data_IF_737618270113
#
_entry.id   IF_737618270113
#
_cell.length_a   1.000
_cell.length_b   1.000
_cell.length_c   1.000
_cell.angle_alpha   90.00
_cell.angle_beta   90.00
_cell.angle_gamma   90.00
#
_symmetry.space_group_name_H-M   'P 1'
#
loop_
_entity.id
_entity.type
_entity.pdbx_description
1 polymer ?
#
# COMPACT_ATOMS: atom_id res chain seq x y z
N UNK A 1 -5.95 20.50 11.86
CA UNK A 1 -4.75 19.59 10.28
C UNK A 1 -4.59 20.08 9.51
N UNK A 2 -3.03 20.31 8.86
CA UNK A 2 -2.94 20.95 8.08
C UNK A 2 -3.31 19.55 6.85
N UNK A 3 -4.23 20.48 5.67
CA UNK A 3 -4.69 19.56 4.44
C UNK A 3 -3.43 19.46 3.42
N UNK A 4 -2.71 18.01 3.18
CA UNK A 4 -1.39 17.99 2.27
C UNK A 4 -2.12 18.17 1.17
N UNK A 5 -1.89 19.42 0.40
CA UNK A 5 -2.20 19.48 -1.18
C UNK A 5 -0.76 19.16 -1.76
N UNK A 6 -1.78 18.20 -2.87
CA UNK A 6 -0.45 17.93 -3.83
C UNK A 6 0.30 18.30 -4.83
N UNK A 7 -0.55 19.39 -5.00
CA UNK A 7 0.01 20.69 -5.91
C UNK A 7 1.04 21.42 -5.44
N UNK A 8 1.05 21.70 -3.86
CA UNK A 8 2.21 22.06 -3.47
C UNK A 8 3.53 20.88 -3.34
N UNK A 9 3.25 19.82 -3.79
CA UNK A 9 4.75 18.79 -3.91
C UNK A 9 5.71 18.78 -4.93
N UNK A 10 4.70 19.55 -6.05
CA UNK A 10 5.79 19.34 -7.63
C UNK A 10 6.74 19.92 -7.51
N UNK A 11 6.96 21.09 -6.35
CA UNK A 11 8.17 22.00 -6.27
C UNK A 11 8.95 21.37 -5.49
N UNK A 12 9.03 20.02 -4.61
CA UNK A 12 10.18 19.81 -3.90
C UNK A 12 11.49 20.12 -5.09
N UNK A 13 12.63 21.01 -4.16
CA UNK A 13 13.86 21.29 -4.76
C UNK A 13 14.28 19.29 -5.45
N UNK A 14 14.92 19.09 -6.29
CA UNK A 14 15.16 18.39 -6.22
C UNK A 14 16.87 18.21 -6.03
N UNK A 15 16.75 18.44 -4.59
CA UNK A 15 18.73 18.55 -3.90
C UNK A 15 19.38 17.29 -4.04
N UNK A 16 18.70 15.74 -4.76
CA UNK A 16 19.64 14.65 -4.43
C UNK A 16 20.82 14.07 -5.48
N UNK A 17 20.58 14.80 -6.68
CA UNK A 17 21.45 14.50 -8.29
C UNK A 17 20.42 15.56 -9.17
N UNK A 18 21.16 16.32 -10.03
CA UNK A 18 20.32 16.77 -11.30
C UNK A 18 20.63 16.03 -12.26
N UNK A 19 19.60 15.79 -13.22
CA UNK A 19 19.91 14.23 -14.24
C UNK A 19 21.28 14.91 -14.74
N UNK A 20 21.55 16.16 -14.74
CA UNK A 20 23.15 16.39 -15.20
C UNK A 20 23.76 15.64 -14.59
N UNK A 21 24.32 15.38 -13.42
CA UNK A 21 25.04 15.41 -12.49
C UNK A 21 25.10 13.79 -12.63
N UNK A 22 23.96 12.94 -12.30
CA UNK A 22 23.67 11.50 -13.01
C UNK A 22 23.81 10.84 -14.12
N UNK A 23 24.58 11.46 -15.30
CA UNK A 23 24.49 11.42 -16.25
C UNK A 23 25.90 11.74 -16.47
N UNK A 24 26.73 13.05 -15.89
CA UNK A 24 28.25 12.72 -15.63
C UNK A 24 29.10 11.81 -15.52
N UNK A 25 29.44 11.70 -15.96
CA UNK A 25 31.02 10.60 -16.14
C UNK A 25 32.09 10.42 -15.31
N UNK A 26 32.10 12.02 -14.57
CA UNK A 26 32.95 12.10 -13.55
C UNK A 26 32.43 11.01 -12.23
N UNK A 27 31.19 10.95 -12.60
CA UNK A 27 30.42 10.45 -11.21
C UNK A 27 30.57 8.85 -11.24
N UNK A 28 30.95 8.12 -12.83
CA UNK A 28 30.84 7.06 -12.50
C UNK A 28 32.06 6.51 -13.31
N UNK A 29 33.07 6.89 -13.81
CA UNK A 29 34.52 6.60 -13.89
C UNK A 29 34.38 5.10 -13.82
N UNK A 30 34.85 5.23 -12.36
CA UNK A 30 34.90 3.28 -12.27
C UNK A 30 33.87 2.80 -12.06
N UNK A 31 32.37 3.09 -12.93
CA UNK A 31 31.22 2.31 -12.89
C UNK A 31 31.11 1.58 -15.03
N UNK A 32 31.45 0.58 -15.23
CA UNK A 32 30.90 0.35 -16.56
C UNK A 32 29.35 -0.19 -16.36
N UNK A 33 28.88 0.72 -17.32
CA UNK A 33 27.25 -0.01 -17.35
C UNK A 33 27.12 -1.44 -18.26
N UNK A 34 26.03 -1.90 -16.91
CA UNK A 34 25.97 -2.94 -17.36
C UNK A 34 23.80 -3.24 -17.82
N UNK A 35 24.50 -4.11 -19.13
CA UNK A 35 22.54 -4.39 -19.91
C UNK A 35 22.50 -5.49 -19.45
N UNK A 36 21.55 -5.87 -18.81
CA UNK A 36 21.40 -7.31 -18.84
C UNK A 36 20.74 -7.59 -19.84
N UNK A 37 21.41 -8.63 -20.31
CA UNK A 37 21.34 -9.22 -21.59
C UNK A 37 20.52 -10.85 -21.45
N UNK A 38 18.98 -10.19 -22.01
CA UNK A 38 18.02 -12.32 -22.09
C UNK A 38 19.44 -12.88 -23.19
N UNK A 39 19.27 -14.33 -22.70
CA UNK A 39 20.33 -15.38 -23.58
C UNK A 39 18.87 -15.33 -24.99
N UNK A 40 19.87 -15.10 -26.20
CA UNK A 40 18.88 -15.58 -27.00
C UNK A 40 18.87 -14.00 -28.14
N UNK A 41 17.63 -14.38 -28.58
CA UNK A 41 16.59 -13.18 -29.45
C UNK A 41 15.59 -12.67 -28.25
N UNK A 42 15.86 -11.61 -27.71
CA UNK A 42 14.60 -11.11 -26.89
C UNK A 42 13.27 -10.78 -27.55
N UNK A 43 12.26 -11.12 -26.96
CA UNK A 43 10.84 -10.76 -27.30
C UNK A 43 10.33 -9.91 -26.39
N UNK A 44 9.23 -8.78 -26.28
CA UNK A 44 8.80 -7.97 -25.65
C UNK A 44 9.84 -6.55 -25.44
N UNK A 45 10.95 -6.79 -26.21
CA UNK A 45 12.25 -5.61 -25.90
C UNK A 45 11.36 -4.16 -25.97
N UNK A 46 11.77 -3.44 -25.24
CA UNK A 46 11.23 -1.75 -25.04
C UNK A 46 12.25 -1.64 -25.79
N UNK A 47 12.10 -0.29 -26.19
CA UNK A 47 12.89 0.88 -27.00
C UNK A 47 13.19 1.79 -26.16
N UNK A 48 14.05 1.95 -25.25
CA UNK A 48 14.29 3.01 -24.50
C UNK A 48 15.48 4.01 -24.82
N UNK A 49 14.95 4.98 -24.17
CA UNK A 49 16.26 5.84 -24.69
C UNK A 49 17.11 6.33 -24.34
N UNK A 50 18.32 6.96 -25.03
CA UNK A 50 19.73 6.20 -24.44
C UNK A 50 19.98 6.84 -22.68
N UNK A 51 19.55 7.88 -22.59
CA UNK A 51 19.47 8.18 -20.63
C UNK A 51 18.91 7.57 -19.90
N UNK A 52 17.71 6.77 -20.34
CA UNK A 52 17.39 5.39 -19.54
C UNK A 52 18.59 4.64 -19.66
N UNK A 53 18.70 3.81 -20.67
CA UNK A 53 19.53 2.70 -21.06
C UNK A 53 20.81 3.12 -20.36
N UNK A 54 21.00 4.43 -20.06
CA UNK A 54 22.28 4.22 -19.12
C UNK A 54 22.13 4.44 -17.63
N UNK A 55 20.84 5.24 -17.33
CA UNK A 55 20.72 5.37 -15.19
C UNK A 55 20.46 3.84 -15.51
N UNK A 56 19.55 3.02 -16.22
CA UNK A 56 19.55 1.37 -15.71
C UNK A 56 21.00 0.62 -15.98
N UNK A 57 21.20 1.28 -17.11
CA UNK A 57 23.52 0.24 -17.14
C UNK A 57 23.98 0.57 -16.03
N UNK A 58 24.04 1.74 -15.29
CA UNK A 58 24.45 2.34 -14.47
C UNK A 58 23.94 1.68 -12.48
N UNK A 59 23.19 1.37 -13.08
CA UNK A 59 21.82 1.01 -12.03
C UNK A 59 22.56 -0.97 -11.39
N UNK A 60 22.64 -1.19 -12.80
CA UNK A 60 22.68 -2.80 -12.65
C UNK A 60 24.40 -3.29 -12.38
N UNK A 61 25.14 -2.70 -13.16
CA UNK A 61 26.20 -1.96 -12.76
C UNK A 61 26.49 -2.14 -11.15
N UNK A 62 26.40 -1.19 -10.26
CA UNK A 62 26.25 -0.89 -8.76
C UNK A 62 25.54 -2.19 -8.20
N UNK A 63 24.79 -2.37 -8.70
CA UNK A 63 23.77 -3.82 -7.80
C UNK A 63 24.29 -4.96 -8.13
N UNK A 64 25.21 -5.38 -8.97
CA UNK A 64 26.07 -6.26 -8.91
C UNK A 64 27.43 -6.37 -8.54
N UNK A 65 27.92 -5.22 -8.14
CA UNK A 65 29.31 -4.77 -7.61
C UNK A 65 29.02 -4.59 -6.08
N UNK A 66 27.79 -4.94 -5.64
CA UNK A 66 26.92 -5.18 -4.10
C UNK A 66 27.03 -3.69 -3.49
N UNK A 67 26.98 -2.55 -4.10
CA UNK A 67 27.35 -0.70 -4.01
C UNK A 67 26.22 -0.50 -3.43
N UNK A 68 26.55 0.53 -1.93
CA UNK A 68 25.74 0.80 -1.26
C UNK A 68 26.74 2.17 -0.68
N UNK A 69 25.98 3.62 -1.38
CA UNK A 69 26.86 4.59 -1.51
C UNK A 69 25.51 5.45 -1.73
N UNK A 70 25.93 7.03 -1.42
CA UNK A 70 24.91 8.15 -1.62
C UNK A 70 24.95 8.66 -3.26
N UNK A 71 25.77 7.85 -4.25
CA UNK A 71 25.45 8.38 -5.50
C UNK A 71 24.20 7.36 -5.95
N UNK A 72 24.38 5.70 -5.51
CA UNK A 72 23.13 5.07 -5.68
C UNK A 72 21.99 5.01 -5.14
N UNK A 73 21.75 6.16 -3.85
CA UNK A 73 20.76 6.66 -2.96
C UNK A 73 20.22 7.42 -4.51
N UNK A 74 21.01 8.64 -4.82
CA UNK A 74 20.50 9.77 -5.65
C UNK A 74 20.46 8.55 -7.27
N UNK A 75 20.83 8.06 -7.61
CA UNK A 75 20.63 7.64 -9.11
C UNK A 75 18.78 6.78 -8.59
N UNK A 76 18.69 5.66 -7.84
CA UNK A 76 17.53 5.33 -7.54
C UNK A 76 16.42 6.24 -7.02
N UNK A 77 16.63 7.66 -6.58
CA UNK A 77 15.38 8.49 -6.57
C UNK A 77 14.92 8.77 -7.75
N UNK A 78 16.09 9.07 -8.89
CA UNK A 78 15.61 9.59 -10.08
C UNK A 78 14.80 8.73 -10.82
N UNK A 79 15.48 7.14 -10.91
CA UNK A 79 14.82 6.32 -11.24
C UNK A 79 13.49 5.97 -11.04
N UNK A 80 12.82 5.91 -9.71
CA UNK A 80 11.83 6.39 -9.09
C UNK A 80 11.09 7.27 -9.79
N UNK A 81 11.59 8.56 -9.40
CA UNK A 81 10.75 9.58 -9.87
C UNK A 81 10.40 10.09 -11.08
N UNK A 82 11.14 9.61 -12.20
CA UNK A 82 11.57 10.35 -13.87
C UNK A 82 11.55 9.02 -14.91
N UNK A 83 11.76 7.90 -14.07
CA UNK A 83 12.24 7.07 -15.02
C UNK A 83 11.02 5.65 -14.97
N UNK A 84 10.76 5.09 -13.98
CA UNK A 84 10.29 3.59 -13.56
C UNK A 84 9.71 3.68 -12.32
N UNK A 85 9.01 4.42 -11.76
CA UNK A 85 8.41 4.50 -10.25
C UNK A 85 8.04 2.91 -9.79
N UNK A 86 7.61 2.27 -10.70
CA UNK A 86 7.09 0.61 -10.50
C UNK A 86 8.47 -0.49 -10.43
N UNK A 87 9.45 -0.58 -10.68
CA UNK A 87 10.81 -1.04 -10.80
C UNK A 87 11.18 -1.45 -9.16
N UNK A 88 10.48 -2.83 -8.58
CA UNK A 88 10.65 -3.13 -7.55
C UNK A 88 12.30 -3.73 -7.06
N UNK A 89 12.68 -3.71 -8.03
CA UNK A 89 14.86 -4.33 -7.71
C UNK A 89 15.31 -2.88 -7.11
N UNK A 90 14.91 -1.33 -7.83
CA UNK A 90 15.57 -0.17 -7.46
C UNK A 90 14.72 0.16 -6.07
N UNK A 91 13.53 0.08 -6.03
CA UNK A 91 13.03 0.44 -4.62
C UNK A 91 13.60 -0.98 -3.50
N UNK A 92 14.00 -1.97 -3.48
CA UNK A 92 14.90 -2.99 -2.62
C UNK A 92 16.13 -2.30 -2.56
N UNK A 93 16.64 -2.06 -3.31
CA UNK A 93 18.53 -1.49 -3.40
C UNK A 93 17.84 -0.01 -2.19
N UNK A 94 17.23 0.61 -2.94
CA UNK A 94 17.26 2.10 -2.23
C UNK A 94 16.65 1.66 -0.80
N UNK A 95 16.41 0.76 -0.82
CA UNK A 95 15.98 0.23 1.16
C UNK A 95 17.32 -0.11 1.60
N UNK A 96 18.02 -0.95 0.70
CA UNK A 96 19.42 -1.33 1.66
C UNK A 96 20.33 -0.21 1.85
N UNK A 97 20.45 0.68 0.90
CA UNK A 97 21.19 1.63 0.92
C UNK A 97 20.36 1.89 2.52
N UNK A 98 19.37 2.29 2.92
CA UNK A 98 18.75 3.67 3.90
C UNK A 98 19.27 2.30 5.23
N UNK A 99 18.83 0.62 5.02
CA UNK A 99 19.28 0.10 6.04
C UNK A 99 21.02 -0.13 6.35
N UNK A 100 21.69 0.42 5.62
CA UNK A 100 22.99 0.66 5.81
C UNK A 100 23.69 2.00 6.33
N UNK A 101 23.20 2.62 6.54
CA UNK A 101 22.96 3.85 7.14
C UNK A 101 23.68 5.28 6.33
N UNK A 102 23.22 4.44 4.78
CA UNK A 102 23.72 5.64 4.02
C UNK A 102 22.85 7.21 3.98
N UNK A 103 23.23 8.25 4.23
CA UNK A 103 22.57 9.40 4.01
C UNK A 103 22.72 10.06 2.22
N UNK A 104 21.70 10.36 2.01
CA UNK A 104 21.45 11.65 0.41
C UNK A 104 22.79 12.27 1.11
N UNK A 105 23.40 12.45 0.01
CA UNK A 105 24.41 13.93 -0.22
C UNK A 105 24.31 14.29 -1.78
N UNK A 106 24.52 15.39 -2.31
CA UNK A 106 24.83 16.40 -3.38
C UNK A 106 25.64 15.48 -3.74
N UNK A 107 25.15 15.31 -5.30
CA UNK A 107 26.31 15.03 -6.25
C UNK A 107 27.28 16.23 -6.92
N UNK A 108 28.66 15.76 -7.53
CA UNK A 108 29.17 16.88 -8.10
C UNK A 108 28.63 17.40 -9.61
N UNK A 109 28.83 18.97 -9.61
CA UNK A 109 28.28 19.15 -10.85
C UNK A 109 29.25 18.87 -11.85
N UNK A 110 28.41 18.29 -13.40
CA UNK A 110 29.19 18.13 -14.41
C UNK A 110 30.09 19.34 -14.89
N UNK A 111 31.56 18.83 -15.01
CA UNK A 111 32.38 19.65 -14.88
C UNK A 111 32.10 20.79 -16.49
N UNK A 112 32.24 22.39 -16.25
CA UNK A 112 32.38 22.77 -17.16
C UNK A 112 33.02 22.79 -18.99
N UNK A 113 33.98 21.43 -18.30
CA UNK A 113 35.02 21.01 -19.55
C UNK A 113 34.28 20.34 -21.16
N UNK A 114 33.86 21.18 -21.61
CA UNK A 114 33.07 21.16 -22.61
C UNK A 114 32.27 19.74 -23.53
N UNK A 115 30.95 19.77 -23.54
CA UNK A 115 30.39 18.95 -24.57
C UNK A 115 30.64 18.59 -24.83
N UNK A 116 31.07 17.10 -24.45
CA UNK A 116 31.83 16.25 -24.93
C UNK A 116 30.29 15.12 -26.22
N UNK A 117 30.51 15.72 -27.48
CA UNK A 117 29.85 14.86 -28.05
C UNK A 117 29.73 13.26 -27.98
N UNK A 118 28.72 12.84 -27.71
CA UNK A 118 28.46 11.21 -27.51
C UNK A 118 29.50 10.78 -28.52
N UNK A 119 30.70 9.83 -28.09
CA UNK A 119 31.41 9.47 -28.18
C UNK A 119 31.67 8.37 -29.32
N UNK A 120 30.78 8.32 -30.49
CA UNK A 120 30.68 7.14 -31.51
C UNK A 120 31.87 6.37 -31.26
N UNK A 121 31.36 4.84 -31.03
CA UNK A 121 32.18 3.54 -31.75
C UNK A 121 33.46 3.50 -30.69
N UNK A 122 33.35 3.19 -29.55
CA UNK A 122 34.37 2.25 -29.17
C UNK A 122 33.79 0.49 -28.06
N UNK A 123 34.44 0.01 -29.19
CA UNK A 123 33.63 -1.91 -29.44
C UNK A 123 33.59 -2.03 -27.79
N UNK A 124 32.47 -3.03 -28.08
CA UNK A 124 32.09 -3.89 -26.44
C UNK A 124 33.43 -4.97 -26.45
N UNK A 125 33.91 -4.75 -25.91
CA UNK A 125 35.00 -5.86 -25.33
C UNK A 125 34.86 -7.20 -24.77
N UNK A 126 34.68 -8.26 -25.63
CA UNK A 126 34.22 -9.77 -25.24
C UNK A 126 34.99 -10.31 -23.74
N UNK A 127 34.31 -10.01 -22.56
CA UNK A 127 34.91 -10.68 -21.42
C UNK A 127 34.40 -12.36 -21.56
N UNK A 128 35.51 -13.02 -21.59
CA UNK A 128 35.29 -14.66 -22.41
C UNK A 128 34.56 -15.51 -20.84
N UNK A 129 33.95 -16.88 -20.93
CA UNK A 129 33.38 -17.41 -20.25
C UNK A 129 34.26 -17.82 -18.81
N UNK A 130 33.79 -18.32 -17.36
CA UNK A 130 33.92 -19.29 -17.34
C UNK A 130 32.64 -20.54 -17.60
N UNK A 131 33.05 -21.75 -16.74
CA UNK A 131 32.46 -22.83 -17.27
C UNK A 131 31.23 -22.93 -16.64
N UNK A 132 29.98 -23.44 -17.09
CA UNK A 132 28.32 -23.13 -16.47
C UNK A 132 28.28 -23.79 -14.92
N UNK A 133 27.58 -22.62 -14.50
CA UNK A 133 27.31 -22.87 -12.83
C UNK A 133 25.83 -23.90 -13.05
N UNK A 134 26.62 -25.16 -12.94
CA UNK A 134 25.34 -26.45 -12.50
C UNK A 134 24.67 -26.18 -11.24
N UNK A 135 23.32 -25.72 -11.52
CA UNK A 135 22.49 -25.88 -11.03
C UNK A 135 22.45 -26.56 -9.28
N UNK A 136 22.55 -25.93 -8.25
CA UNK A 136 22.66 -27.32 -6.71
C UNK A 136 21.18 -27.66 -6.91
N UNK A 137 20.91 -28.68 -6.94
CA UNK A 137 20.05 -29.69 -6.66
C UNK A 137 18.90 -29.57 -5.19
N UNK A 138 17.73 -28.89 -5.11
CA UNK A 138 16.98 -28.13 -3.85
C UNK A 138 17.09 -29.10 -2.91
N UNK A 139 17.78 -28.51 -1.91
CA UNK A 139 17.94 -29.10 -0.55
C UNK A 139 16.19 -29.55 -0.07
N UNK A 140 16.88 -30.81 0.63
CA UNK A 140 15.22 -31.38 1.60
C UNK A 140 15.26 -30.66 2.38
N UNK A 141 14.37 -30.59 2.76
CA UNK A 141 13.70 -30.35 4.41
C UNK A 141 14.44 -29.73 5.20
N UNK A 142 14.37 -28.45 5.52
CA UNK A 142 14.65 -27.97 6.85
C UNK A 142 13.37 -27.17 7.45
N UNK A 143 13.96 -27.96 9.12
CA UNK A 143 13.14 -27.73 10.30
C UNK A 143 12.66 -26.02 10.11
N UNK A 144 11.12 -25.96 11.06
CA UNK A 144 10.69 -24.42 10.96
C UNK A 144 11.57 -24.17 12.08
N UNK A 145 12.93 -22.96 11.70
CA UNK A 145 12.70 -22.02 12.19
C UNK A 145 12.84 -20.77 11.79
N UNK A 146 11.96 -20.03 11.79
CA UNK A 146 11.34 -18.77 11.78
C UNK A 146 12.70 -17.82 11.97
N UNK A 147 13.40 -17.13 11.00
CA UNK A 147 14.43 -16.30 11.47
C UNK A 147 13.72 -14.94 12.96
N UNK A 148 14.69 -14.69 13.63
CA UNK A 148 14.71 -13.02 14.45
C UNK A 148 14.00 -12.55 13.29
N UNK A 149 12.96 -11.57 13.72
CA UNK A 149 12.59 -10.36 12.62
C UNK A 149 14.06 -9.16 12.56
N UNK A 150 13.92 -9.04 11.25
CA UNK A 150 15.67 -8.21 11.38
C UNK A 150 15.68 -6.94 12.24
N UNK A 151 16.24 -6.41 13.28
CA UNK A 151 16.43 -5.01 13.95
C UNK A 151 15.65 -4.04 13.02
N UNK A 152 14.69 -3.14 14.17
CA UNK A 152 14.38 -1.77 13.65
C UNK A 152 15.25 -0.21 13.09
N UNK A 153 15.27 -0.68 12.00
CA UNK A 153 16.37 0.39 11.40
C UNK A 153 15.63 1.61 11.48
N UNK A 154 16.75 2.42 12.34
CA UNK A 154 16.88 4.02 13.18
C UNK A 154 17.75 4.65 11.99
N UNK A 155 16.68 5.33 11.36
CA UNK A 155 16.49 6.26 9.99
C UNK A 155 16.90 7.85 10.86
N UNK A 156 18.20 8.61 10.53
CA UNK A 156 17.67 9.98 10.88
C UNK A 156 16.55 10.51 10.77
N UNK A 157 16.12 11.67 11.49
CA UNK A 157 14.92 12.49 11.06
C UNK A 157 14.89 12.89 10.18
N UNK A 158 15.99 13.29 9.26
CA UNK A 158 16.47 14.31 8.47
C UNK A 158 15.94 13.08 7.33
N UNK A 159 16.48 11.69 7.25
CA UNK A 159 16.31 10.81 5.93
C UNK A 159 14.96 10.46 6.15
N UNK A 160 14.31 9.64 7.43
CA UNK A 160 12.96 9.31 7.27
C UNK A 160 12.45 10.83 6.39
N UNK A 161 12.09 11.92 6.76
CA UNK A 161 11.61 13.39 6.52
C UNK A 161 11.53 13.31 5.00
N UNK A 162 12.70 13.00 4.44
CA UNK A 162 12.98 12.95 3.12
C UNK A 162 12.12 11.91 2.24
N UNK A 163 12.55 10.64 2.73
CA UNK A 163 12.31 9.69 2.21
C UNK A 163 10.17 9.49 2.32
N UNK A 164 9.95 10.37 3.16
CA UNK A 164 8.49 10.56 3.52
C UNK A 164 7.88 10.98 2.32
N UNK A 165 8.99 12.04 1.97
CA UNK A 165 8.47 13.21 1.17
C UNK A 165 8.48 12.39 -0.75
N UNK A 166 9.55 11.90 -0.63
CA UNK A 166 9.61 10.97 -1.77
C UNK A 166 8.44 9.93 -2.28
N UNK A 167 8.23 9.37 -1.01
CA UNK A 167 6.82 8.74 -1.34
C UNK A 167 5.54 9.66 -1.68
N UNK A 168 5.58 10.63 -0.87
CA UNK A 168 4.47 11.28 -0.97
C UNK A 168 4.48 12.02 -2.93
N UNK A 169 5.52 11.92 -3.30
CA UNK A 169 5.50 12.70 -4.75
C UNK A 169 5.50 11.90 -5.76
N UNK A 170 5.83 10.38 -5.67
CA UNK A 170 5.41 9.07 -6.45
C UNK A 170 3.84 8.61 -6.09
N UNK A 171 2.84 9.24 -4.68
CA UNK A 171 1.47 9.34 -4.80
C UNK A 171 0.98 10.31 -5.52
N UNK A 172 1.59 11.44 -5.83
CA UNK A 172 0.74 12.43 -6.50
C UNK A 172 0.92 11.81 -8.12
N UNK A 173 1.82 11.72 -8.76
CA UNK A 173 1.76 11.08 -9.98
C UNK A 173 1.41 9.44 -10.33
N UNK A 174 1.78 8.55 -9.13
CA UNK A 174 1.23 6.97 -9.57
C UNK A 174 0.78 6.43 -8.40
N UNK A 175 -0.18 6.86 -7.81
CA UNK A 175 -1.26 6.37 -6.46
C UNK A 175 -0.96 4.99 -6.40
N UNK A 176 -1.23 4.08 -7.84
CA UNK A 176 -2.10 3.15 -8.19
C UNK A 176 -0.39 2.47 -7.98
N UNK A 177 0.43 2.35 -7.10
CA UNK A 177 1.91 1.51 -6.95
C UNK A 177 2.06 1.00 -5.95
N UNK A 178 2.03 -0.36 -6.06
CA UNK A 178 2.74 -1.66 -5.35
C UNK A 178 3.63 -1.10 -4.05
N UNK A 179 4.94 -0.56 -5.02
CA UNK A 179 6.27 -0.08 -4.68
C UNK A 179 6.34 0.63 -3.41
N UNK A 180 5.53 1.68 -4.10
CA UNK A 180 5.33 3.35 -3.36
C UNK A 180 4.68 3.23 -2.09
N UNK A 181 3.61 2.00 -1.53
CA UNK A 181 2.88 1.39 -0.52
C UNK A 181 3.39 0.41 0.41
N UNK A 182 4.19 -0.20 -0.30
CA UNK A 182 5.06 -1.21 0.68
C UNK A 182 6.74 -0.25 0.97
N UNK A 183 7.38 0.82 0.00
CA UNK A 183 7.90 1.56 0.78
C UNK A 183 8.03 2.50 1.99
N UNK A 184 6.43 3.06 2.03
CA UNK A 184 6.00 3.70 2.46
C UNK A 184 5.58 3.48 3.96
N UNK A 185 5.03 2.16 3.83
CA UNK A 185 4.89 1.25 5.19
C UNK A 185 5.83 0.70 6.01
N UNK A 186 6.97 0.54 5.00
CA UNK A 186 8.43 -0.11 5.57
C UNK A 186 9.09 1.39 6.49
N UNK A 187 9.03 2.73 5.98
CA UNK A 187 9.75 4.16 6.73
C UNK A 187 8.66 4.16 7.72
N UNK A 188 6.94 3.93 7.58
CA UNK A 188 6.38 4.60 8.69
C UNK A 188 6.76 3.24 10.11
N UNK A 189 6.66 2.42 9.70
CA UNK A 189 7.08 1.32 10.63
C UNK A 189 8.16 1.21 10.72
N UNK A 190 9.44 2.15 10.50
CA UNK A 190 10.78 1.54 10.45
C UNK A 190 11.15 1.58 12.17
N UNK A 191 10.65 2.30 12.80
CA UNK A 191 10.93 2.27 14.63
C UNK A 191 10.27 1.02 15.51
N UNK A 192 9.33 0.42 14.40
CA UNK A 192 8.56 -0.60 15.33
C UNK A 192 6.92 -0.38 15.27
N UNK A 193 6.70 -1.58 15.81
CA UNK A 193 5.07 -2.04 14.95
C UNK A 193 4.02 -1.24 15.65
N UNK A 194 4.35 -0.04 16.45
CA UNK A 194 3.55 0.88 17.21
C UNK A 194 3.80 2.05 16.95
N UNK A 195 3.46 3.23 16.93
CA UNK A 195 3.15 4.45 15.96
C UNK A 195 2.94 5.23 17.57
N UNK A 196 3.79 6.51 17.73
CA UNK A 196 2.53 7.80 18.40
C UNK A 196 1.65 8.72 17.61
N UNK A 197 0.76 9.11 18.46
CA UNK A 197 -0.25 9.45 18.18
C UNK A 197 0.40 10.11 17.20
N UNK A 198 1.23 11.04 16.92
CA UNK A 198 1.99 12.07 15.87
C UNK A 198 2.08 11.21 14.57
N UNK A 199 2.76 10.42 14.88
CA UNK A 199 3.29 9.79 13.38
C UNK A 199 1.59 8.63 12.80
N UNK A 200 0.64 8.10 13.74
CA UNK A 200 -0.31 8.26 13.19
C UNK A 200 -1.39 8.88 12.60
N UNK A 201 -1.49 10.07 13.29
CA UNK A 201 -2.18 11.82 12.82
C UNK A 201 -1.51 12.03 11.36
N UNK A 202 -0.25 12.00 11.10
CA UNK A 202 0.68 11.87 10.00
C UNK A 202 0.18 11.37 8.28
N UNK A 203 0.47 10.01 9.24
CA UNK A 203 -0.02 8.84 8.02
C UNK A 203 -1.59 8.60 7.57
N UNK A 204 -2.58 9.34 8.60
CA UNK A 204 -3.86 8.84 8.62
C UNK A 204 -4.26 10.57 7.55
N UNK A 205 -3.24 11.72 7.52
CA UNK A 205 -3.38 12.38 6.79
C UNK A 205 -3.30 12.10 5.32
N UNK A 206 -2.09 11.53 5.30
CA UNK A 206 -1.44 11.20 4.07
C UNK A 206 -2.82 10.51 3.36
N UNK A 207 -2.76 9.50 4.31
CA UNK A 207 -4.05 8.43 3.28
C UNK A 207 -5.35 9.11 2.97
N UNK A 208 -5.78 9.55 4.29
CA UNK A 208 -6.92 11.05 3.76
C UNK A 208 -6.87 11.83 2.55
N UNK A 209 -5.73 12.07 2.33
CA UNK A 209 -5.14 13.05 0.86
C UNK A 209 -4.92 12.27 -0.53
N UNK A 210 -4.97 11.44 -0.18
CA UNK A 210 -4.78 10.34 -1.19
C UNK A 210 -6.10 9.62 -1.61
N UNK A 211 -7.11 9.45 -0.31
CA UNK A 211 -8.79 9.28 -0.89
C UNK A 211 -9.04 10.23 -1.11
N UNK A 212 -8.70 11.94 -0.67
CA UNK A 212 -9.73 13.03 -1.81
C UNK A 212 -9.41 12.97 -2.70
N UNK A 213 -8.40 12.03 -3.77
CA UNK A 213 -8.03 12.14 -5.05
C UNK A 213 -8.57 10.79 -5.64
N UNK A 214 -8.91 10.00 -5.02
CA UNK A 214 -9.34 8.69 -5.55
C UNK A 214 -9.84 8.18 -4.13
N UNK A 215 -11.71 7.85 -3.82
CA UNK A 215 -12.03 7.61 -2.86
C UNK A 215 -12.15 6.14 -2.51
N UNK A 216 -11.38 5.91 -3.95
CA UNK A 216 -11.75 3.93 -3.84
C UNK A 216 -10.24 3.73 -4.33
N UNK A 217 -9.18 4.40 -4.05
CA UNK A 217 -7.85 4.19 -4.07
C UNK A 217 -7.59 2.83 -3.17
N UNK A 218 -7.60 1.47 -3.24
CA UNK A 218 -7.21 0.32 -2.46
C UNK A 218 -5.95 0.13 -1.90
N UNK A 219 -5.11 0.69 -2.10
CA UNK A 219 -3.56 0.61 -1.44
C UNK A 219 -3.61 1.60 -0.09
N UNK A 220 -4.13 3.12 -1.05
CA UNK A 220 -4.68 3.81 0.50
C UNK A 220 -5.68 3.68 1.38
N UNK A 221 -6.47 2.78 1.64
CA UNK A 221 -7.46 2.28 2.54
C UNK A 221 -6.57 1.06 3.00
N UNK A 222 -6.03 0.42 2.30
CA UNK A 222 -4.78 -0.46 3.36
C UNK A 222 -3.74 -0.03 4.20
N UNK A 223 -3.58 1.02 3.68
CA UNK A 223 -2.26 1.31 4.39
C UNK A 223 -2.85 2.39 5.88
N UNK A 224 -4.34 3.03 5.87
CA UNK A 224 -5.38 3.43 6.91
C UNK A 224 -5.60 2.39 7.54
N UNK A 225 -5.57 1.02 6.87
CA UNK A 225 -5.99 0.05 7.90
C UNK A 225 -4.71 -0.35 9.26
N UNK A 226 -3.48 -0.51 8.28
CA UNK A 226 -2.39 -0.26 9.07
C UNK A 226 -2.20 0.33 10.02
N UNK A 227 -1.79 1.46 9.79
CA UNK A 227 -2.32 2.86 10.52
C UNK A 227 -3.20 2.49 12.02
N UNK A 228 -3.77 2.03 11.71
CA UNK A 228 -5.49 2.04 12.78
C UNK A 228 -5.23 1.04 13.58
N UNK A 229 -4.52 0.05 13.26
CA UNK A 229 -4.16 -1.04 13.44
C UNK A 229 -3.49 -1.27 14.29
N UNK A 230 -1.80 -0.31 14.70
CA UNK A 230 -0.58 -0.11 15.08
C UNK A 230 -1.25 0.99 16.38
N UNK A 231 -2.54 1.78 16.35
CA UNK A 231 -2.61 2.90 17.23
C UNK A 231 -4.33 2.37 17.77
N UNK A 232 -4.38 1.34 17.66
CA UNK A 232 -6.08 0.50 17.51
C UNK A 232 -6.20 0.59 19.87
N UNK A 233 -7.13 1.40 19.40
CA UNK A 233 -7.78 1.73 20.55
C UNK A 233 -9.96 1.89 20.58
N UNK A 234 -10.53 2.28 21.62
CA UNK A 234 -11.76 2.51 21.73
C UNK A 234 -12.51 4.06 20.92
N UNK A 235 -11.29 5.00 21.00
CA UNK A 235 -11.41 6.14 20.75
C UNK A 235 -11.04 6.23 19.48
N UNK A 236 -9.94 5.41 18.82
CA UNK A 236 -9.76 5.27 17.38
C UNK A 236 -10.93 5.03 16.14
N UNK A 237 -11.32 3.30 17.06
CA UNK A 237 -12.15 3.08 16.32
C UNK A 237 -13.49 3.76 16.76
N UNK A 238 -13.97 4.74 17.28
CA UNK A 238 -15.18 5.73 17.63
C UNK A 238 -15.10 6.72 16.69
N UNK A 239 -13.85 7.53 15.94
CA UNK A 239 -13.50 8.33 15.44
C UNK A 239 -13.44 7.73 13.83
N UNK A 240 -13.00 6.90 14.08
CA UNK A 240 -13.18 5.89 12.20
C UNK A 240 -14.76 5.43 11.63
N UNK A 241 -15.36 5.38 12.69
CA UNK A 241 -16.90 4.80 12.59
C UNK A 241 -17.63 6.30 12.41
N UNK A 242 -17.22 7.43 13.29
CA UNK A 242 -17.94 8.69 12.77
C UNK A 242 -17.42 8.98 11.42
N UNK A 243 -16.28 9.16 10.80
CA UNK A 243 -15.64 9.01 9.62
C UNK A 243 -16.40 7.89 8.26
N UNK A 244 -16.70 7.14 8.90
CA UNK A 244 -16.95 6.18 7.59
C UNK A 244 -18.52 6.55 7.74
N UNK A 245 -19.43 6.82 8.35
CA UNK A 245 -20.70 7.58 8.28
C UNK A 245 -20.82 9.01 7.82
N UNK A 246 -19.97 9.90 8.07
CA UNK A 246 -19.43 10.90 7.23
C UNK A 246 -19.62 10.75 5.76
N UNK A 247 -18.43 10.18 5.44
CA UNK A 247 -18.02 9.69 4.23
C UNK A 247 -19.42 9.07 3.35
N UNK A 248 -20.19 7.90 3.86
CA UNK A 248 -21.23 7.25 3.61
C UNK A 248 -22.75 8.70 3.42
N UNK A 249 -23.58 8.84 4.35
CA UNK A 249 -24.16 10.25 4.16
C UNK A 249 -23.69 11.28 3.70
N UNK A 250 -22.43 11.74 3.14
CA UNK A 250 -22.83 13.74 2.99
C UNK A 250 -21.83 13.06 1.95
N UNK A 251 -20.84 12.40 1.20
CA UNK A 251 -20.66 11.98 -0.31
C UNK A 251 -21.09 11.03 -0.89
N UNK A 252 -20.86 9.70 -0.95
CA UNK A 252 -20.98 8.58 -1.37
C UNK A 252 -21.17 7.36 -1.21
N UNK A 253 -22.74 7.16 -0.48
CA UNK A 253 -23.68 6.08 0.02
C UNK A 253 -23.39 4.83 -0.68
N UNK A 254 -22.76 4.53 -1.63
CA UNK A 254 -22.53 3.14 -2.60
C UNK A 254 -20.80 3.41 -2.41
N UNK A 255 -20.36 4.05 -1.57
CA UNK A 255 -19.06 3.54 -2.05
C UNK A 255 -18.60 2.27 -1.15
N UNK A 256 -18.61 1.29 -1.66
CA UNK A 256 -17.83 0.22 -1.22
C UNK A 256 -16.96 -0.06 -0.94
N UNK A 257 -16.06 1.09 -0.79
CA UNK A 257 -14.59 1.52 -0.12
C UNK A 257 -14.64 1.68 1.53
N UNK A 258 -15.67 2.47 1.31
CA UNK A 258 -15.70 2.71 2.91
C UNK A 258 -16.84 1.70 4.00
N UNK A 259 -17.46 1.31 3.01
CA UNK A 259 -18.65 -0.16 3.66
C UNK A 259 -17.53 -1.39 4.01
N UNK A 260 -16.82 -1.20 3.27
CA UNK A 260 -15.46 -2.27 3.69
C UNK A 260 -14.81 -1.51 5.04
N UNK A 261 -14.74 -0.42 4.99
CA UNK A 261 -13.52 0.05 6.28
C UNK A 261 -14.72 0.38 7.33
N UNK A 262 -15.54 0.24 7.16
CA UNK A 262 -16.94 0.36 8.34
C UNK A 262 -16.79 -1.42 8.85
N UNK A 263 -17.07 -1.88 8.05
CA UNK A 263 -16.75 -3.52 8.49
C UNK A 263 -15.69 -3.97 9.05
N UNK A 264 -14.63 -3.90 8.63
CA UNK A 264 -13.15 -3.56 9.25
C UNK A 264 -13.05 -3.29 10.67
N UNK A 265 -13.90 -1.78 10.96
CA UNK A 265 -13.99 -1.42 12.63
C UNK A 265 -14.54 -2.20 13.18
N UNK A 266 -15.90 -2.33 12.68
CA UNK A 266 -16.87 -3.21 13.62
C UNK A 266 -16.17 -4.43 13.88
N UNK A 267 -15.97 -5.61 12.87
CA UNK A 267 -14.77 -6.36 12.96
C UNK A 267 -14.35 -6.73 14.24
N UNK A 268 -13.34 -5.78 14.27
CA UNK A 268 -12.04 -5.39 15.39
C UNK A 268 -12.86 -5.12 16.72
N UNK A 269 -14.15 -3.98 16.52
CA UNK A 269 -14.56 -3.96 17.86
C UNK A 269 -14.98 -4.97 18.52
N UNK A 270 -16.39 -5.80 18.24
CA UNK A 270 -16.79 -7.01 17.97
C UNK A 270 -15.63 -8.02 18.51
N UNK A 271 -14.20 -7.93 17.97
CA UNK A 271 -13.33 -8.95 18.55
C UNK A 271 -12.63 -9.14 19.58
N UNK A 272 -12.55 -7.51 20.26
CA UNK A 272 -12.56 -6.78 21.57
C UNK A 272 -13.52 -7.12 22.36
N UNK A 273 -14.39 -6.52 21.91
CA UNK A 273 -15.61 -7.22 23.36
C UNK A 273 -15.66 -8.65 23.55
N UNK A 274 -15.27 -9.68 22.64
CA UNK A 274 -15.85 -10.65 22.90
C UNK A 274 -14.25 -12.03 22.73
N UNK A 275 -13.61 -10.85 23.61
CA UNK A 275 -12.13 -11.65 24.20
C UNK A 275 -10.99 -12.31 23.05
N UNK A 276 -11.12 -11.89 21.72
CA UNK A 276 -10.30 -12.74 21.04
C UNK A 276 -9.02 -11.83 21.36
N UNK A 277 -8.32 -13.13 21.70
CA UNK A 277 -6.73 -12.55 21.90
C UNK A 277 -5.97 -11.77 21.36
N UNK A 278 -5.67 -10.96 21.25
CA UNK A 278 -4.90 -9.39 20.82
C UNK A 278 -5.76 -8.50 20.38
N UNK A 279 -7.01 -9.02 19.95
CA UNK A 279 -8.20 -8.09 19.58
C UNK A 279 -8.22 -6.52 19.68
N UNK A 280 -8.02 -6.30 21.17
CA UNK A 280 -8.01 -5.06 21.95
C UNK A 280 -6.68 -4.44 21.79
N UNK A 281 -5.53 -4.80 21.79
CA UNK A 281 -4.07 -4.70 21.36
C UNK A 281 -3.72 -3.97 20.14
N UNK A 282 -2.94 -2.39 20.50
CA UNK A 282 -2.34 -2.10 19.16
C UNK A 282 -1.43 -2.82 18.62
N UNK A 283 -1.11 -3.02 17.65
CA UNK A 283 -0.18 -3.68 16.49
C UNK A 283 -0.17 -5.17 16.52
N UNK A 284 -1.58 -5.83 17.01
CA UNK A 284 -1.79 -7.48 16.85
C UNK A 284 -3.09 -6.89 16.30
N UNK A 285 -3.01 -8.36 14.99
CA UNK A 285 -3.65 -9.02 13.83
C UNK A 285 -3.24 -7.53 12.52
N UNK A 286 -2.02 -8.10 11.91
CA UNK A 286 -1.92 -7.47 10.76
C UNK A 286 -2.83 -8.01 9.60
N UNK A 287 -3.75 -8.89 10.12
CA UNK A 287 -4.70 -9.74 8.92
C UNK A 287 -5.78 -8.94 8.75
N UNK A 288 -5.53 -8.30 7.28
CA UNK A 288 -6.70 -7.47 6.66
C UNK A 288 -8.17 -8.20 6.53
N UNK A 289 -9.31 -7.35 7.23
CA UNK A 289 -10.77 -8.08 7.34
C UNK A 289 -10.72 -8.16 8.50
N UNK A 290 -10.28 -7.81 9.60
CA UNK A 290 -10.66 -7.36 11.25
C UNK A 290 -10.29 -8.98 11.96
N UNK A 291 -9.59 -9.47 11.54
CA UNK A 291 -8.96 -10.56 12.25
C UNK A 291 -9.90 -12.03 12.33
N UNK A 292 -9.60 -13.37 12.86
CA UNK A 292 -10.23 -14.51 13.19
C UNK A 292 -12.04 -14.38 13.95
N UNK A 293 -12.77 -13.19 13.88
CA UNK A 293 -13.59 -13.44 14.65
C UNK A 293 -14.89 -15.35 14.14
N UNK A 294 -15.39 -15.80 15.23
CA UNK A 294 -15.66 -16.74 14.71
C UNK A 294 -17.44 -16.51 14.48
N UNK A 295 -17.66 -17.03 13.43
CA UNK A 295 -19.45 -16.76 13.17
C UNK A 295 -20.36 -16.98 14.01
N UNK A 296 -20.84 -15.86 14.13
CA UNK A 296 -22.21 -16.10 15.30
C UNK A 296 -21.54 -15.66 16.29
N UNK A 297 -20.92 -14.58 16.41
CA UNK A 297 -19.81 -13.98 17.80
C UNK A 297 -21.17 -13.48 18.83
N UNK A 298 -22.13 -13.03 17.97
CA UNK A 298 -23.09 -12.09 18.53
C UNK A 298 -24.79 -12.06 18.75
N UNK A 299 -25.83 -11.91 19.51
CA UNK A 299 -26.97 -12.27 19.51
C UNK A 299 -27.77 -10.97 18.61
N UNK A 300 -28.47 -11.71 18.33
CA UNK A 300 -29.22 -10.63 16.90
C UNK A 300 -29.98 -9.30 17.38
N UNK A 301 -29.80 -9.44 18.78
CA UNK A 301 -30.32 -7.74 19.73
C UNK A 301 -29.46 -7.14 20.52
N UNK A 302 -27.61 -7.59 19.83
CA UNK A 302 -26.87 -6.66 20.02
C UNK A 302 -26.34 -5.51 19.59
N UNK A 303 -26.47 -4.63 20.87
CA UNK A 303 -26.36 -3.04 20.41
C UNK A 303 -25.39 -2.62 19.12
N UNK A 304 -24.52 -2.93 18.94
CA UNK A 304 -23.71 -3.38 17.65
C UNK A 304 -24.33 -3.45 16.41
N UNK A 305 -24.91 -4.84 16.64
CA UNK A 305 -25.58 -4.69 15.20
C UNK A 305 -27.27 -4.40 14.94
N UNK A 306 -27.85 -3.45 16.18
CA UNK A 306 -29.20 -2.88 15.92
C UNK A 306 -29.00 -1.11 15.34
N UNK A 307 -27.46 -0.71 15.49
CA UNK A 307 -26.71 0.20 14.91
C UNK A 307 -26.11 0.11 13.75
N UNK A 308 -25.99 -0.99 13.16
CA UNK A 308 -24.93 -1.27 12.05
C UNK A 308 -26.56 -1.61 10.92
N UNK A 309 -27.44 -2.53 11.17
CA UNK A 309 -28.53 -2.67 10.70
C UNK A 309 -29.50 -1.19 10.20
N UNK A 310 -29.68 -0.40 11.54
CA UNK A 310 -30.22 0.74 11.38
C UNK A 310 -29.54 1.79 10.08
N UNK A 311 -27.72 1.97 10.19
CA UNK A 311 -27.16 2.35 9.11
C UNK A 311 -27.64 2.02 8.11
N UNK A 312 -27.60 0.84 7.75
CA UNK A 312 -27.83 -0.08 6.19
C UNK A 312 -29.03 0.22 5.63
N UNK A 313 -30.41 0.59 6.83
CA UNK A 313 -31.91 1.12 6.74
C UNK A 313 -31.81 2.34 5.97
N UNK A 314 -30.76 2.99 6.83
CA UNK A 314 -31.19 4.64 6.45
C UNK A 314 -30.63 4.79 4.74
N UNK A 315 -28.78 3.91 4.48
CA UNK A 315 -28.83 4.03 3.52
C UNK A 315 -29.52 3.48 2.00
N UNK A 316 -30.31 2.46 2.26
CA UNK A 316 -31.00 1.79 1.26
C UNK A 316 -32.47 2.46 1.16
N UNK A 317 -33.18 3.53 2.20
CA UNK A 317 -34.23 4.57 1.69
C UNK A 317 -33.78 5.16 1.12
N UNK A 318 -32.21 5.96 0.88
CA UNK A 318 -32.19 6.63 -0.48
C UNK A 318 -31.50 5.86 -1.64
N UNK A 319 -31.30 4.36 -1.60
CA UNK A 319 -30.43 3.95 -2.33
C UNK A 319 -30.55 2.13 -2.49
N UNK A 320 -31.60 2.05 -2.90
CA UNK A 320 -32.54 0.79 -2.63
C UNK A 320 -31.82 -0.39 -3.19
N UNK A 321 -30.94 0.14 -4.47
CA UNK A 321 -30.40 -0.61 -5.49
C UNK A 321 -28.92 -0.54 -4.67
N UNK A 322 -28.59 0.04 -4.23
CA UNK A 322 -27.10 -0.02 -3.53
C UNK A 322 -26.31 -1.50 -3.05
N UNK A 323 -26.05 -1.90 -4.32
CA UNK A 323 -24.95 -3.37 -3.53
C UNK A 323 -24.06 -3.11 -2.54
N UNK A 324 -23.72 -2.42 -2.32
CA UNK A 324 -22.71 -2.41 -0.89
C UNK A 324 -23.25 -2.46 0.05
N UNK A 325 -24.51 -2.27 0.75
CA UNK A 325 -24.92 -1.78 1.91
C UNK A 325 -25.74 -3.00 1.60
N UNK A 326 -26.51 -3.94 0.84
CA UNK A 326 -26.95 -5.16 0.82
C UNK A 326 -25.88 -6.00 1.35
N UNK A 327 -24.40 -5.78 0.65
CA UNK A 327 -23.45 -7.15 1.02
C UNK A 327 -22.99 -6.84 2.28
N UNK A 328 -23.02 -5.53 3.02
CA UNK A 328 -22.51 -5.14 4.40
C UNK A 328 -23.62 -6.16 5.18
N UNK A 329 -25.07 -5.43 5.29
CA UNK A 329 -26.05 -6.54 5.63
C UNK A 329 -25.72 -7.68 5.68
N UNK A 330 -25.29 -8.77 4.33
CA UNK A 330 -24.86 -9.65 4.33
C UNK A 330 -23.89 -10.14 5.48
N UNK A 331 -22.65 -9.43 5.52
CA UNK A 331 -22.08 -9.32 6.26
C UNK A 331 -21.82 -9.44 7.64
N UNK A 332 -22.77 -8.63 7.77
CA UNK A 332 -23.74 -8.88 9.66
C UNK A 332 -24.22 -9.92 10.01
N UNK A 333 -24.68 -10.22 9.03
CA UNK A 333 -25.39 -11.68 9.35
C UNK A 333 -24.48 -12.36 9.85
N UNK A 334 -22.92 -12.56 9.20
CA UNK A 334 -22.36 -14.33 9.80
C UNK A 334 -21.57 -13.39 11.03
N UNK A 335 -21.71 -12.29 11.65
CA UNK A 335 -21.47 -11.93 13.01
C UNK A 335 -22.26 -12.11 14.18
N UNK A 336 -24.05 -12.46 13.56
CA UNK A 336 -24.93 -12.71 14.52
C UNK A 336 -25.08 -14.32 14.60
N UNK A 337 -25.31 -15.32 15.56
CA UNK A 337 -25.66 -16.30 15.50
C UNK A 337 -26.54 -17.13 15.16
N UNK A 338 -26.65 -17.83 14.47
CA UNK A 338 -27.10 -19.08 13.67
C UNK A 338 -27.98 -18.22 12.58
N UNK A 339 -29.39 -18.43 12.54
CA UNK A 339 -30.00 -17.50 11.42
C UNK A 339 -31.02 -16.44 12.26
N UNK A 340 -30.22 -15.82 13.05
CA UNK A 340 -31.07 -14.31 13.87
C UNK A 340 -31.15 -13.59 13.46
N UNK A 341 -30.37 -12.69 11.84
CA UNK A 341 -30.87 -11.78 11.57
C UNK A 341 -31.51 -11.70 10.45
N UNK A 342 -31.87 -13.50 9.78
CA UNK A 342 -32.89 -13.68 8.53
C UNK A 342 -34.29 -13.27 8.89
N UNK A 343 -35.07 -13.19 9.66
CA UNK A 343 -36.34 -12.29 9.66
C UNK A 343 -36.05 -10.99 9.51
N UNK A 344 -35.15 -9.84 10.12
CA UNK A 344 -34.95 -8.61 9.78
C UNK A 344 -34.02 -8.36 8.06
N UNK A 345 -33.22 -9.13 8.00
CA UNK A 345 -33.24 -9.12 5.97
C UNK A 345 -34.01 -9.43 5.78
N UNK A 346 -35.15 -10.60 5.31
CA UNK A 346 -36.32 -10.80 4.83
C UNK A 346 -37.47 -9.89 4.86
N UNK A 347 -37.73 -9.19 6.09
CA UNK A 347 -38.48 -8.02 5.94
C UNK A 347 -38.15 -6.82 5.39
N UNK A 348 -36.90 -6.62 5.33
CA UNK A 348 -36.18 -5.19 4.93
C UNK A 348 -36.49 -5.79 3.32
N UNK A 349 -35.92 -6.58 3.29
CA UNK A 349 -36.06 -7.52 1.23
C UNK A 349 -37.50 -7.17 0.80
N UNK A 350 -38.21 -7.61 1.31
CA UNK A 350 -39.85 -7.74 1.05
C UNK A 350 -40.04 -5.72 0.63
N UNK A 351 -39.77 -5.48 1.82
CA UNK A 351 -40.29 -3.87 2.00
C UNK A 351 -39.33 -3.18 0.48
N UNK A 352 -38.46 -3.50 0.46
CA UNK A 352 -37.25 -3.01 -0.85
C UNK A 352 -37.96 -3.59 -2.16
N UNK A 353 -38.46 -4.74 -2.06
CA UNK A 353 -38.81 -5.37 -3.46
C UNK A 353 -40.45 -4.82 -4.00
N UNK A 354 -40.95 -4.46 -2.32
CA UNK A 354 -42.50 -4.18 -3.00
C UNK A 354 -41.93 -2.37 -3.24
N UNK A 355 -41.49 -1.95 -2.61
CA UNK A 355 -41.72 -0.09 -3.03
C UNK A 355 -40.37 0.15 -3.87
N UNK A 356 -39.67 -0.59 -4.21
CA UNK A 356 -38.51 -0.63 -5.09
C UNK A 356 -38.25 -1.80 -5.90
N UNK A 357 -38.91 -2.21 -6.93
CA UNK A 357 -38.87 -3.64 -7.32
C UNK A 357 -37.94 -3.75 -8.56
N UNK A 358 -37.80 -2.63 -9.09
CA UNK A 358 -35.63 -2.25 -10.26
C UNK A 358 -35.03 -2.91 -9.57
N UNK A 359 -34.86 -2.94 -7.50
CA UNK A 359 -34.02 -3.22 -6.98
C UNK A 359 -33.52 -4.56 -6.81
N UNK A 360 -32.52 -5.30 -7.90
CA UNK A 360 -32.14 -6.34 -8.27
C UNK A 360 -31.59 -6.75 -6.88
N UNK A 361 -30.93 -6.32 -6.25
CA UNK A 361 -30.11 -6.78 -5.00
C UNK A 361 -30.99 -6.81 -3.89
N UNK A 362 -31.66 -6.90 -3.39
CA UNK A 362 -32.79 -6.90 -2.48
C UNK A 362 -33.64 -8.97 -3.17
N UNK A 363 -33.76 -9.03 -4.48
CA UNK A 363 -34.21 -9.93 -4.98
C UNK A 363 -33.13 -11.16 -4.48
N UNK A 364 -32.07 -11.06 -4.69
CA UNK A 364 -31.11 -11.85 -4.69
C UNK A 364 -30.55 -12.02 -3.28
N UNK A 365 -30.50 -11.12 -2.32
CA UNK A 365 -30.49 -11.32 -0.98
C UNK A 365 -31.84 -12.62 -0.63
N UNK A 366 -33.26 -12.36 -1.17
CA UNK A 366 -34.56 -13.33 -0.86
C UNK A 366 -33.80 -14.37 -1.09
N UNK A 367 -33.02 -14.98 -2.72
CA UNK A 367 -32.92 -16.10 -3.26
C UNK A 367 -32.19 -16.57 -2.50
N UNK A 368 -30.86 -16.08 -1.52
CA UNK A 368 -30.04 -16.61 -0.93
C UNK A 368 -30.34 -16.74 0.59
N UNK A 369 -31.06 -16.38 1.03
CA UNK A 369 -31.89 -16.75 2.29
C UNK A 369 -32.72 -18.08 2.24
N UNK A 370 -33.69 -18.08 1.16
CA UNK A 370 -34.59 -19.17 0.92
C UNK A 370 -33.43 -20.55 0.56
N UNK A 371 -32.24 -20.47 -0.14
CA UNK A 371 -31.58 -21.26 -0.30
C UNK A 371 -30.56 -22.11 1.10
N UNK A 372 -29.92 -20.64 1.93
CA UNK A 372 -29.70 -21.29 3.39
C UNK A 372 -30.12 -21.81 4.51
N UNK A 373 -31.74 -21.54 4.04
CA UNK A 373 -32.61 -22.38 4.52
C UNK A 373 -32.96 -24.09 4.42
N UNK A 374 -32.66 -23.96 3.19
CA UNK A 374 -32.75 -25.48 2.72
C UNK A 374 -31.85 -26.46 2.71
N UNK A 375 -30.66 -25.82 3.63
CA UNK A 375 -29.37 -26.66 4.28
C UNK A 375 -29.42 -26.84 5.26
#
# INVERSE_FOLDING_TARGET
MARIEFEELEDADPQLGSLAGLLADEVWEDVTPLVPRCPGDPVVDIDKDESTELLFGRFWAVKEAGELSARVLALTEHIILHVASNEYTVWEWRWRCLCAGIESARLPAPSDKGSAELASDKGVETAGRPEACTSPAAPAQAASDTPPPPPPIRLTPATLAHELALTASVAAFSPKNYQLWNARRKLAFSRGALLTDAEADAELAFSEACLAQDAKNHHAWMHRQAVLAAVWSERVARDELELTTQLLLDDDVRNNSVWAQRMFVVRRLVAAEVGVPGAAQPGALLIAGGGPLKEGALEADHAVIKREVTMVRDALQSAPSNQAAWNYLWGLRQLVRGAGLDPEIKSLADRVRKDAPWALPAQVILTRLAQATAE
#
